data_IF_120577242885
#
_entry.id   IF_120577242885
#
_cell.length_a   1.000
_cell.length_b   1.000
_cell.length_c   1.000
_cell.angle_alpha   90.00
_cell.angle_beta   90.00
_cell.angle_gamma   90.00
#
_symmetry.space_group_name_H-M   'P 1'
#
loop_
_entity.id
_entity.type
_entity.pdbx_description
1 polymer ?
#
# COMPACT_ATOMS: atom_id res chain seq x y z
N UNK A 1 1.46 -51.24 -9.45
CA UNK A 1 1.20 -49.93 -9.76
C UNK A 1 1.77 -48.62 -8.82
N UNK A 2 2.79 -48.87 -8.94
CA UNK A 2 3.45 -47.81 -7.80
C UNK A 2 4.36 -47.01 -8.49
N UNK A 3 4.36 -46.82 -9.56
CA UNK A 3 5.61 -45.56 -10.32
C UNK A 3 4.93 -43.95 -10.05
N UNK A 4 3.80 -43.51 -10.59
CA UNK A 4 3.34 -42.26 -11.31
C UNK A 4 3.43 -41.00 -9.71
N UNK A 5 3.38 -41.49 -8.70
CA UNK A 5 3.29 -40.49 -7.24
C UNK A 5 4.69 -39.61 -7.27
N UNK A 6 6.06 -40.31 -7.30
CA UNK A 6 7.11 -39.55 -7.32
C UNK A 6 7.37 -38.38 -8.31
N UNK A 7 7.16 -38.38 -9.45
CA UNK A 7 7.26 -37.59 -10.77
C UNK A 7 6.77 -36.03 -10.07
N UNK A 8 5.56 -36.32 -9.58
CA UNK A 8 4.31 -35.10 -9.32
C UNK A 8 5.21 -33.91 -8.29
N UNK A 9 6.12 -34.49 -7.16
CA UNK A 9 6.43 -33.64 -6.53
C UNK A 9 8.02 -32.96 -6.60
N UNK A 10 8.62 -33.93 -7.32
CA UNK A 10 9.46 -33.38 -8.10
C UNK A 10 9.04 -32.11 -9.13
N UNK A 11 8.05 -32.64 -9.62
CA UNK A 11 8.01 -31.89 -11.22
C UNK A 11 7.10 -29.67 -9.97
N UNK A 12 6.78 -30.79 -9.17
CA UNK A 12 6.05 -29.30 -8.21
C UNK A 12 7.54 -28.67 -7.69
N UNK A 13 8.48 -29.06 -6.60
CA UNK A 13 9.37 -28.79 -6.53
C UNK A 13 10.22 -27.98 -7.58
N UNK A 14 10.84 -28.58 -8.40
CA UNK A 14 11.09 -27.99 -9.83
C UNK A 14 10.67 -26.67 -9.84
N UNK A 15 9.23 -26.47 -10.47
CA UNK A 15 8.15 -25.51 -10.54
C UNK A 15 8.39 -23.87 -9.32
N UNK A 16 8.35 -24.59 -8.50
CA UNK A 16 8.84 -23.71 -7.46
C UNK A 16 10.54 -22.98 -7.14
N UNK A 17 11.29 -23.90 -7.37
CA UNK A 17 12.59 -23.48 -7.61
C UNK A 17 12.82 -22.94 -8.47
N UNK A 18 12.22 -23.33 -10.14
CA UNK A 18 12.10 -22.48 -11.29
C UNK A 18 11.30 -20.64 -11.32
N UNK A 19 10.41 -20.66 -10.09
CA UNK A 19 9.72 -19.49 -9.65
C UNK A 19 10.35 -18.70 -9.10
N UNK A 20 11.10 -19.65 -8.13
CA UNK A 20 12.06 -18.81 -7.30
C UNK A 20 13.41 -18.06 -8.12
N UNK A 21 13.61 -19.05 -8.95
CA UNK A 21 14.85 -18.74 -9.85
C UNK A 21 15.05 -17.33 -11.16
N UNK A 22 13.07 -17.63 -11.26
CA UNK A 22 13.17 -16.60 -12.33
C UNK A 22 12.51 -14.99 -11.77
N UNK A 23 12.69 -15.01 -10.32
CA UNK A 23 11.80 -13.43 -9.67
C UNK A 23 13.98 -12.62 -10.20
N UNK A 24 13.38 -11.27 -11.40
CA UNK A 24 14.41 -10.75 -11.60
C UNK A 24 14.91 -9.81 -10.44
N UNK A 25 16.41 -10.14 -10.17
CA UNK A 25 17.14 -10.15 -8.89
C UNK A 25 17.29 -7.87 -9.32
N UNK A 26 17.07 -7.17 -8.04
CA UNK A 26 17.37 -5.79 -7.82
C UNK A 26 18.86 -5.72 -7.94
N UNK A 27 19.06 -5.58 -9.86
CA UNK A 27 20.74 -5.10 -9.67
C UNK A 27 20.66 -3.28 -9.90
N UNK A 28 21.44 -2.97 -9.58
CA UNK A 28 21.72 -1.42 -10.07
C UNK A 28 20.99 -0.66 -10.77
N UNK A 29 21.04 -1.85 -12.26
CA UNK A 29 20.14 -1.26 -13.47
C UNK A 29 18.78 -0.99 -12.95
N UNK A 30 17.91 -2.05 -12.17
CA UNK A 30 16.91 -1.74 -11.81
C UNK A 30 16.85 -0.69 -10.85
N UNK A 31 17.09 -0.14 -10.31
CA UNK A 31 17.58 1.19 -9.37
C UNK A 31 17.27 2.38 -10.35
N UNK A 32 18.19 2.75 -11.02
CA UNK A 32 18.66 3.19 -12.12
C UNK A 32 17.06 3.78 -13.05
N UNK A 33 16.40 1.96 -13.44
CA UNK A 33 15.31 2.23 -14.06
C UNK A 33 13.89 2.91 -13.19
N UNK A 34 13.93 2.48 -12.13
CA UNK A 34 13.19 3.52 -11.21
C UNK A 34 13.24 4.74 -10.87
N UNK A 35 14.12 4.92 -10.76
CA UNK A 35 14.28 6.44 -10.85
C UNK A 35 14.15 7.23 -12.21
N UNK A 36 14.87 6.88 -12.82
CA UNK A 36 14.26 7.15 -14.43
C UNK A 36 12.24 7.40 -14.81
N UNK A 37 11.80 6.05 -14.33
CA UNK A 37 10.35 5.61 -14.33
C UNK A 37 9.70 7.02 -13.27
N UNK A 38 9.96 6.91 -11.69
CA UNK A 38 9.87 8.50 -11.18
C UNK A 38 10.01 9.93 -11.60
N UNK A 39 11.11 10.09 -12.17
CA UNK A 39 11.01 11.47 -12.14
C UNK A 39 10.07 11.86 -13.74
N UNK A 40 9.99 10.45 -14.72
CA UNK A 40 9.01 10.91 -15.61
C UNK A 40 7.82 11.00 -15.42
N UNK A 41 7.40 10.57 -14.58
CA UNK A 41 6.17 10.82 -13.44
C UNK A 41 5.42 12.20 -12.77
N UNK A 42 6.79 12.58 -12.36
CA UNK A 42 7.19 14.26 -11.68
C UNK A 42 6.78 15.09 -12.68
N UNK A 43 7.86 15.14 -13.94
CA UNK A 43 7.94 15.61 -15.41
C UNK A 43 6.43 15.80 -15.73
N UNK A 44 5.57 14.93 -15.85
CA UNK A 44 4.20 15.01 -16.19
C UNK A 44 3.38 15.94 -15.01
N UNK A 45 3.58 15.41 -13.61
CA UNK A 45 2.88 16.44 -12.80
C UNK A 45 3.16 17.30 -12.32
N UNK A 46 4.37 17.86 -13.12
CA UNK A 46 5.14 19.30 -12.79
C UNK A 46 4.08 20.33 -13.84
N UNK A 47 3.59 19.71 -15.22
CA UNK A 47 2.48 20.32 -15.78
C UNK A 47 2.02 21.18 -15.34
N UNK A 48 1.68 22.90 -15.03
CA UNK A 48 1.16 23.46 -15.03
C UNK A 48 -0.68 23.49 -15.08
N UNK A 49 -1.07 23.23 -16.25
CA UNK A 49 -2.56 22.63 -16.75
C UNK A 49 -3.15 21.89 -15.65
N UNK A 50 -1.98 20.92 -14.55
CA UNK A 50 -2.98 20.03 -13.93
C UNK A 50 -3.51 21.16 -12.45
N UNK A 51 -2.32 21.98 -12.37
CA UNK A 51 -3.06 23.28 -11.27
C UNK A 51 -3.36 22.00 -10.04
N UNK A 52 -2.16 21.35 -9.73
CA UNK A 52 -1.85 20.55 -8.65
C UNK A 52 -1.58 21.71 -7.38
N UNK A 53 -2.71 21.48 -6.54
CA UNK A 53 -2.39 22.18 -5.04
C UNK A 53 -1.70 21.36 -4.23
N UNK A 54 -1.29 22.37 -3.38
CA UNK A 54 0.05 21.79 -2.65
C UNK A 54 -0.80 21.35 -0.72
N UNK A 55 -1.50 20.12 -1.53
CA UNK A 55 -2.25 19.19 -0.58
C UNK A 55 -1.83 18.01 -0.18
N UNK A 56 -1.67 17.37 0.84
CA UNK A 56 -1.54 15.84 0.66
C UNK A 56 -2.27 14.98 -0.09
N UNK A 57 -2.50 14.20 -0.84
CA UNK A 57 -0.86 13.52 -1.44
C UNK A 57 -0.50 14.71 -2.49
N UNK A 58 0.73 14.79 -2.06
CA UNK A 58 1.03 15.93 -3.30
C UNK A 58 2.61 15.39 -3.96
N UNK A 59 2.11 14.54 -5.04
CA UNK A 59 3.11 13.33 -5.81
C UNK A 59 4.40 14.14 -6.05
N UNK A 60 4.47 15.63 -6.19
CA UNK A 60 5.41 16.02 -6.45
C UNK A 60 6.64 16.57 -5.39
N UNK A 61 6.02 15.83 -4.10
CA UNK A 61 6.97 15.92 -2.91
C UNK A 61 7.14 14.44 -2.75
N UNK A 62 6.49 13.66 -2.87
CA UNK A 62 6.10 12.52 -2.30
C UNK A 62 7.00 11.28 -3.25
N UNK A 63 7.05 11.65 -4.66
CA UNK A 63 8.16 10.87 -5.27
C UNK A 63 9.74 11.23 -5.22
N UNK A 64 10.05 12.44 -5.16
CA UNK A 64 11.20 12.66 -4.61
C UNK A 64 11.62 12.66 -2.99
N UNK A 65 11.04 12.25 -2.23
CA UNK A 65 11.14 11.46 -0.95
C UNK A 65 11.32 10.38 -1.21
N UNK A 66 10.59 9.77 -1.78
CA UNK A 66 10.51 7.98 -2.07
C UNK A 66 12.03 8.01 -2.62
N UNK A 67 12.39 8.86 -3.90
CA UNK A 67 13.94 8.39 -4.58
C UNK A 67 14.53 8.87 -3.55
N UNK A 68 14.47 9.79 -2.15
CA UNK A 68 15.51 9.74 -1.04
C UNK A 68 16.04 9.17 -0.60
N UNK A 69 14.61 8.01 0.29
CA UNK A 69 14.57 7.15 1.09
C UNK A 69 15.42 5.89 0.62
N UNK A 70 14.80 5.84 -0.70
CA UNK A 70 15.67 4.96 -1.09
C UNK A 70 17.00 4.87 -1.49
N UNK A 71 17.48 5.86 -1.86
CA UNK A 71 18.87 6.29 -1.78
C UNK A 71 19.75 5.97 -0.81
N UNK A 72 18.86 6.36 0.52
CA UNK A 72 19.37 6.04 1.55
C UNK A 72 19.59 4.07 2.30
N UNK A 73 18.92 4.08 1.85
CA UNK A 73 18.70 2.35 1.37
C UNK A 73 19.72 1.62 1.21
N UNK A 74 19.58 2.38 0.02
CA UNK A 74 20.86 1.17 -1.22
C UNK A 74 22.60 1.73 -0.66
N UNK A 75 22.67 2.75 0.15
CA UNK A 75 23.42 3.79 0.24
C UNK A 75 24.07 2.50 1.74
N UNK A 76 22.97 2.05 2.68
CA UNK A 76 23.60 1.65 3.55
C UNK A 76 23.37 -0.02 3.32
N UNK A 77 23.13 -0.55 2.46
CA UNK A 77 23.38 -2.11 1.47
C UNK A 77 24.32 -1.89 0.30
N UNK A 78 25.18 -1.08 0.08
CA UNK A 78 25.85 -1.25 -1.22
C UNK A 78 26.78 -2.06 -0.87
N UNK A 79 27.36 -2.27 -0.37
CA UNK A 79 28.39 -3.67 0.04
C UNK A 79 27.55 -5.20 -0.16
N UNK A 80 26.25 -4.98 0.16
CA UNK A 80 25.50 -6.18 0.72
C UNK A 80 24.24 -5.83 0.04
N UNK A 81 24.17 -5.64 -1.58
CA UNK A 81 22.87 -6.14 -2.35
C UNK A 81 22.25 -7.53 -2.05
N UNK A 82 22.86 -8.40 -1.94
CA UNK A 82 22.42 -9.68 -1.92
C UNK A 82 21.37 -9.67 -0.85
N UNK A 83 21.43 -9.05 0.45
CA UNK A 83 20.47 -9.08 1.22
C UNK A 83 19.00 -8.16 0.72
N UNK A 84 19.15 -7.14 0.13
CA UNK A 84 18.40 -6.35 -0.65
C UNK A 84 17.22 -7.23 -1.44
N UNK A 85 18.20 -8.24 -2.23
CA UNK A 85 17.66 -9.53 -3.11
C UNK A 85 16.92 -10.16 -2.40
N UNK A 86 17.14 -11.17 -1.56
CA UNK A 86 16.83 -11.91 -0.33
C UNK A 86 15.37 -11.31 0.19
N UNK A 87 15.60 -9.85 0.83
CA UNK A 87 14.31 -9.66 1.24
C UNK A 87 13.12 -8.77 0.18
N UNK A 88 12.63 -10.18 1.15
CA UNK A 88 10.85 -10.43 0.54
C UNK A 88 9.42 -9.19 0.00
N UNK A 89 10.08 -8.54 1.30
CA UNK A 89 9.11 -7.14 1.48
C UNK A 89 9.67 -6.10 0.17
N UNK A 90 11.25 -5.92 -0.19
CA UNK A 90 12.03 -4.99 -0.74
C UNK A 90 11.82 -5.49 -2.26
N UNK A 91 11.82 -6.40 -2.67
CA UNK A 91 11.63 -6.94 -4.18
C UNK A 91 10.25 -7.04 -4.22
N UNK A 92 8.94 -6.93 -3.43
CA UNK A 92 7.65 -6.78 -3.83
C UNK A 92 7.43 -5.14 -4.22
N UNK A 93 7.78 -4.37 -2.65
CA UNK A 93 7.92 -2.71 -3.18
C UNK A 93 8.67 -2.39 -4.18
N UNK A 94 9.66 -2.69 -4.38
CA UNK A 94 10.35 -2.25 -5.96
C UNK A 94 9.83 -2.58 -7.11
N UNK A 95 9.30 -4.49 -7.27
CA UNK A 95 7.99 -4.46 -8.41
C UNK A 95 6.74 -3.71 -8.49
N UNK A 96 5.97 -3.36 -7.40
CA UNK A 96 5.03 -2.29 -7.00
C UNK A 96 5.25 -1.03 -7.57
N UNK A 97 6.40 -0.52 -7.19
CA UNK A 97 7.12 0.95 -7.48
C UNK A 97 6.86 1.20 -9.11
N UNK A 98 7.92 0.45 -9.66
CA UNK A 98 7.77 0.48 -11.35
C UNK A 98 6.72 0.00 -11.60
N UNK A 99 5.80 -0.47 -11.48
CA UNK A 99 4.14 -0.84 -11.77
C UNK A 99 3.49 0.04 -11.90
N UNK A 100 3.49 0.66 -10.51
CA UNK A 100 2.45 2.19 -10.15
C UNK A 100 3.04 3.59 -11.38
N UNK A 101 4.62 3.35 -11.25
CA UNK A 101 4.82 4.41 -11.95
C UNK A 101 4.73 4.12 -13.73
N UNK A 102 4.83 3.04 -14.26
CA UNK A 102 4.07 2.68 -15.21
C UNK A 102 2.68 3.44 -15.59
N UNK A 103 1.62 2.99 -14.65
CA UNK A 103 0.16 3.17 -14.47
C UNK A 103 0.23 4.52 -14.72
N UNK A 104 1.05 5.30 -14.27
CA UNK A 104 0.56 6.60 -13.73
C UNK A 104 1.13 7.46 -15.00
N UNK A 105 1.73 6.85 -15.71
CA UNK A 105 2.46 7.52 -16.92
C UNK A 105 1.52 6.77 -18.23
N UNK A 106 1.03 5.84 -18.19
CA UNK A 106 -0.03 5.34 -19.22
C UNK A 106 -0.98 6.21 -18.95
N UNK A 107 -1.39 6.45 -17.32
CA UNK A 107 -2.90 7.29 -17.53
C UNK A 107 -2.69 8.33 -18.30
N UNK A 108 -1.42 9.28 -17.99
CA UNK A 108 -0.97 10.80 -18.79
C UNK A 108 -1.63 10.30 -20.15
N UNK A 109 -0.83 9.26 -20.90
CA UNK A 109 -1.03 8.91 -22.35
C UNK A 109 -2.27 8.83 -22.89
N UNK A 110 -3.23 7.72 -21.81
CA UNK A 110 -4.48 7.74 -22.68
C UNK A 110 -5.49 8.35 -22.07
N UNK A 111 -4.89 9.61 -21.41
CA UNK A 111 -6.43 10.79 -20.70
C UNK A 111 -6.08 11.95 -21.49
N UNK A 112 -4.58 12.29 -21.95
CA UNK A 112 -4.80 13.08 -23.39
C UNK A 112 -5.51 14.21 -22.09
N UNK A 113 -6.20 15.49 -22.90
CA UNK A 113 -6.89 16.51 -22.64
C UNK A 113 -7.77 16.29 -21.13
N UNK A 114 -8.06 15.23 -20.68
CA UNK A 114 -9.31 14.58 -20.33
C UNK A 114 -8.22 14.90 -18.26
N UNK A 115 -6.88 13.95 -18.10
CA UNK A 115 -6.33 14.59 -17.19
C UNK A 115 -6.03 16.58 -16.26
N UNK A 116 -6.58 16.84 -17.23
CA UNK A 116 -6.50 18.38 -17.08
C UNK A 116 -7.88 19.19 -16.45
N UNK A 117 -8.68 18.60 -16.69
CA UNK A 117 -10.18 18.70 -15.95
C UNK A 117 -9.96 18.14 -14.40
N UNK A 118 -10.65 18.89 -13.76
CA UNK A 118 -10.40 18.70 -12.04
C UNK A 118 -11.08 17.72 -11.56
N UNK A 119 -12.68 17.71 -12.40
CA UNK A 119 -13.77 16.96 -12.11
C UNK A 119 -13.64 15.58 -12.71
N UNK A 120 -12.65 15.73 -13.84
CA UNK A 120 -12.88 14.09 -14.57
C UNK A 120 -12.36 12.84 -14.02
N UNK A 121 -12.86 11.31 -15.12
CA UNK A 121 -12.48 10.70 -13.99
C UNK A 121 -11.00 10.27 -13.92
N UNK A 122 -10.20 10.43 -14.98
CA UNK A 122 -8.81 10.57 -14.92
C UNK A 122 -8.05 11.26 -13.72
N UNK A 123 -8.63 12.49 -13.49
CA UNK A 123 -7.48 13.07 -12.52
C UNK A 123 -8.16 12.50 -11.36
N UNK A 124 -9.20 12.01 -11.02
CA UNK A 124 -9.88 11.20 -9.71
C UNK A 124 -8.71 10.24 -9.66
N UNK A 125 -8.46 9.58 -10.57
CA UNK A 125 -7.33 8.13 -10.82
C UNK A 125 -6.05 9.17 -10.67
N UNK A 126 -5.38 10.00 -10.91
CA UNK A 126 -4.24 10.82 -10.39
C UNK A 126 -4.25 10.98 -9.00
N UNK A 127 -5.36 11.83 -8.79
CA UNK A 127 -5.54 11.34 -6.99
C UNK A 127 -5.34 10.49 -6.86
N UNK A 128 -6.10 9.51 -6.74
CA UNK A 128 -6.11 8.01 -6.11
C UNK A 128 -4.51 7.31 -5.99
N UNK A 129 -3.67 7.56 -7.20
CA UNK A 129 -2.55 7.07 -7.85
C UNK A 129 -1.32 7.74 -6.83
N UNK A 130 -1.79 9.39 -6.47
CA UNK A 130 -1.04 10.24 -5.65
C UNK A 130 -1.22 9.56 -4.09
N UNK A 131 -2.29 9.17 -3.70
CA UNK A 131 -2.48 8.58 -2.13
C UNK A 131 -1.59 7.21 -2.31
N UNK A 132 -1.97 5.99 -3.03
CA UNK A 132 -1.03 4.96 -3.21
C UNK A 132 0.22 4.84 -3.02
N UNK A 133 1.31 6.14 -4.05
CA UNK A 133 2.51 6.13 -3.72
C UNK A 133 2.60 7.20 -2.06
N UNK A 134 2.10 7.83 -1.66
CA UNK A 134 1.81 8.06 0.03
C UNK A 134 1.52 7.08 0.65
N UNK A 135 1.12 6.42 0.55
CA UNK A 135 0.75 4.89 1.57
C UNK A 135 2.35 3.96 1.34
N UNK A 136 2.12 4.00 0.19
CA UNK A 136 4.01 2.74 -0.13
C UNK A 136 5.15 3.70 0.34
N UNK A 137 5.55 4.76 0.22
CA UNK A 137 6.50 5.90 1.10
C UNK A 137 6.87 5.36 2.75
N UNK A 138 5.28 5.78 3.27
CA UNK A 138 5.03 5.69 4.51
C UNK A 138 5.74 3.75 5.28
N UNK A 139 5.02 3.26 4.53
CA UNK A 139 5.29 1.70 4.63
C UNK A 139 7.35 1.55 4.41
N UNK A 140 7.50 2.32 3.31
CA UNK A 140 9.13 1.93 2.82
C UNK A 140 9.58 2.07 4.10
N UNK A 141 9.24 3.87 4.89
CA UNK A 141 10.15 5.01 5.88
C UNK A 141 9.99 4.15 7.51
N UNK A 142 8.78 3.34 7.80
CA UNK A 142 8.31 2.51 8.36
C UNK A 142 9.01 0.93 8.87
N UNK A 143 9.30 0.35 7.35
CA UNK A 143 9.87 -0.93 7.35
C UNK A 143 11.60 -1.02 7.07
N UNK A 144 11.71 0.41 6.66
CA UNK A 144 13.59 0.97 6.42
C UNK A 144 13.68 2.46 7.41
N UNK A 145 13.32 2.04 8.72
CA UNK A 145 13.70 3.33 9.30
C UNK A 145 15.13 3.96 9.20
N UNK A 146 15.35 5.04 8.76
CA UNK A 146 16.72 5.78 8.38
C UNK A 146 17.34 4.46 7.59
N UNK A 147 16.84 3.74 6.32
CA UNK A 147 17.34 3.24 5.40
C UNK A 147 18.29 1.63 6.07
N UNK A 148 17.81 1.31 6.97
CA UNK A 148 18.15 0.04 7.57
C UNK A 148 16.68 -0.89 8.10
N UNK A 149 16.92 -2.38 7.25
CA UNK A 149 15.51 -2.80 7.34
C UNK A 149 15.26 -3.02 9.02
N UNK A 150 13.99 -2.57 9.14
CA UNK A 150 13.48 -3.10 10.70
C UNK A 150 12.08 -3.93 10.75
N UNK A 151 11.98 -4.36 9.83
CA UNK A 151 10.56 -5.14 9.54
C UNK A 151 10.46 -6.34 10.64
N UNK A 152 11.72 -6.98 10.77
CA UNK A 152 11.37 -7.86 12.22
C UNK A 152 11.12 -7.06 13.64
N UNK A 153 11.26 -5.83 13.77
CA UNK A 153 11.39 -5.31 14.61
C UNK A 153 9.77 -4.47 15.15
N UNK A 154 8.96 -4.42 13.59
CA UNK A 154 7.77 -3.60 13.80
C UNK A 154 6.59 -3.59 14.88
N UNK A 155 6.68 -3.16 15.31
CA UNK A 155 5.63 -2.89 16.83
C UNK A 155 4.18 -2.64 15.94
N UNK A 156 3.41 -3.77 15.97
CA UNK A 156 1.62 -3.59 16.20
C UNK A 156 0.97 -3.02 17.26
N UNK A 157 0.18 -2.32 17.05
CA UNK A 157 0.21 -1.12 18.08
C UNK A 157 -0.77 -1.85 19.36
N UNK A 158 -1.88 -2.32 18.61
CA UNK A 158 -2.71 -2.89 19.47
C UNK A 158 -2.28 -4.62 19.58
N UNK A 159 -2.32 -5.03 21.00
CA UNK A 159 -1.56 -6.50 21.26
C UNK A 159 -2.18 -7.15 20.86
N UNK A 160 -3.63 -7.45 20.96
CA UNK A 160 -4.31 -8.70 20.30
C UNK A 160 -3.93 -9.19 18.84
N UNK A 161 -3.83 -8.13 18.00
CA UNK A 161 -3.23 -8.13 16.89
C UNK A 161 -2.02 -8.44 16.39
N UNK A 162 -1.42 -7.96 17.40
CA UNK A 162 0.33 -7.90 17.41
C UNK A 162 0.56 -9.76 17.75
N UNK A 163 -0.46 -10.19 18.73
CA UNK A 163 -0.28 -11.75 19.09
C UNK A 163 -0.14 -12.38 17.53
N UNK A 164 -1.72 -12.05 17.10
CA UNK A 164 -2.22 -13.10 15.95
C UNK A 164 -1.35 -12.90 15.17
N UNK A 165 -0.32 -11.41 14.59
CA UNK A 165 0.35 -11.63 13.75
C UNK A 165 1.81 -12.23 13.93
N UNK A 166 2.29 -12.21 14.77
CA UNK A 166 3.45 -13.26 15.52
C UNK A 166 2.91 -14.83 15.67
N UNK A 167 1.90 -14.63 16.04
CA UNK A 167 1.38 -16.66 16.14
C UNK A 167 1.32 -17.01 14.62
N UNK A 168 1.02 -16.40 13.56
CA UNK A 168 0.65 -16.86 12.31
C UNK A 168 1.65 -17.01 11.05
N UNK A 169 2.35 -15.47 11.31
CA UNK A 169 3.27 -14.81 10.56
C UNK A 169 4.87 -15.01 10.64
N UNK A 170 5.07 -15.33 12.09
CA UNK A 170 6.24 -14.86 12.54
C UNK A 170 7.12 -13.26 12.86
N UNK A 171 8.35 -13.33 11.99
CA UNK A 171 8.84 -12.35 11.80
C UNK A 171 8.46 -11.62 9.98
N UNK A 172 7.78 -12.55 9.50
CA UNK A 172 7.33 -12.00 8.13
C UNK A 172 6.82 -10.37 8.11
N UNK A 173 7.57 -9.35 7.33
CA UNK A 173 6.98 -7.97 7.36
C UNK A 173 5.95 -7.83 5.71
N UNK A 174 6.02 -8.98 5.57
CA UNK A 174 4.21 -8.92 4.33
C UNK A 174 3.97 -10.48 4.28
N UNK A 175 2.56 -10.71 3.41
CA UNK A 175 2.66 -11.78 3.09
C UNK A 175 1.58 -12.08 2.40
N UNK A 176 1.09 -13.19 1.26
CA UNK A 176 0.40 -12.94 0.09
C UNK A 176 -1.31 -12.73 0.68
N UNK A 177 -2.18 -11.79 0.00
CA UNK A 177 -3.15 -11.80 0.30
C UNK A 177 -3.78 -12.93 0.36
N UNK A 178 -3.83 -14.23 -0.52
CA UNK A 178 -4.53 -15.20 -0.21
C UNK A 178 -3.80 -15.95 1.12
N UNK A 179 -3.13 -16.43 1.70
CA UNK A 179 -2.26 -16.28 2.79
C UNK A 179 -2.65 -15.60 4.41
N UNK A 180 -2.76 -14.61 4.26
CA UNK A 180 -3.70 -13.31 4.99
C UNK A 180 -4.95 -13.63 5.11
N UNK A 181 -5.64 -14.01 3.90
CA UNK A 181 -6.85 -13.66 3.83
C UNK A 181 -7.50 -14.97 4.82
N UNK A 182 -6.85 -16.57 4.13
CA UNK A 182 -6.71 -17.23 4.82
C UNK A 182 -6.94 -17.64 6.61
N UNK A 183 -5.84 -17.33 6.89
CA UNK A 183 -5.64 -17.11 8.07
C UNK A 183 -6.68 -16.39 9.18
N UNK A 184 -6.24 -15.03 8.62
CA UNK A 184 -7.53 -13.94 9.49
C UNK A 184 -9.11 -14.64 9.13
N UNK A 185 -9.36 -15.79 8.64
CA UNK A 185 -10.76 -16.00 8.68
C UNK A 185 -10.88 -16.93 9.71
N UNK A 186 -9.99 -17.64 10.08
CA UNK A 186 -9.48 -18.71 11.31
C UNK A 186 -10.16 -17.79 12.58
N UNK A 187 -9.52 -16.24 12.75
CA UNK A 187 -9.83 -15.92 13.32
C UNK A 187 -11.16 -14.89 13.48
N UNK A 188 -11.70 -14.34 12.58
CA UNK A 188 -12.36 -13.23 12.16
C UNK A 188 -13.11 -13.84 10.70
N UNK A 189 -14.26 -14.85 10.56
CA UNK A 189 -15.28 -15.42 9.86
C UNK A 189 -15.31 -14.51 8.39
N UNK A 190 -14.75 -14.34 7.78
CA UNK A 190 -15.26 -13.72 6.48
C UNK A 190 -16.90 -15.10 5.42
N UNK A 191 -17.40 -14.07 5.46
CA UNK A 191 -18.46 -14.73 5.38
C UNK A 191 -18.76 -14.84 3.20
N UNK A 192 -18.10 -14.48 2.60
CA UNK A 192 -18.46 -13.93 1.18
C UNK A 192 -17.37 -13.71 0.11
N UNK A 193 -17.08 -13.88 -0.66
CA UNK A 193 -15.96 -13.72 -2.01
C UNK A 193 -16.01 -11.90 -2.00
N UNK A 194 -17.52 -11.23 -2.30
CA UNK A 194 -17.69 -10.13 -2.08
C UNK A 194 -16.97 -9.18 -0.90
N UNK A 195 -17.01 -9.53 0.21
CA UNK A 195 -16.55 -9.19 1.35
C UNK A 195 -15.13 -9.35 1.47
N UNK A 196 -14.33 -10.42 1.06
CA UNK A 196 -13.21 -10.44 1.02
C UNK A 196 -12.59 -9.89 0.08
N UNK A 197 -12.93 -9.50 -1.39
CA UNK A 197 -12.72 -8.11 -2.09
C UNK A 197 -12.62 -6.68 -1.67
N UNK A 198 -14.12 -6.53 -0.80
CA UNK A 198 -14.40 -5.17 -0.48
C UNK A 198 -13.34 -5.13 0.83
N UNK A 199 -12.82 -6.42 2.05
CA UNK A 199 -11.81 -6.25 2.80
C UNK A 199 -10.72 -5.93 2.45
N UNK A 200 -10.11 -6.68 1.60
CA UNK A 200 -9.19 -6.50 0.73
C UNK A 200 -8.56 -4.69 0.04
N UNK A 201 -9.67 -4.40 -0.50
CA UNK A 201 -9.54 -2.87 -1.06
C UNK A 201 -9.35 -1.95 0.41
N UNK A 202 -9.96 -2.91 1.23
CA UNK A 202 -9.59 -1.69 2.53
C UNK A 202 -8.09 -1.59 3.05
N UNK A 203 -8.05 -2.79 3.22
CA UNK A 203 -6.32 -3.13 3.83
C UNK A 203 -5.29 -2.88 2.80
N UNK A 204 -5.25 -3.39 1.55
CA UNK A 204 -4.06 -3.46 0.53
C UNK A 204 -4.23 -1.64 -0.16
N UNK A 205 -3.32 -0.85 0.91
CA UNK A 205 -3.44 0.22 0.89
C UNK A 205 -2.39 0.69 -0.70
N UNK A 206 -1.24 -0.49 -0.62
CA UNK A 206 -0.23 -0.04 -1.41
C UNK A 206 -0.76 -0.38 -3.38
N UNK A 207 -1.75 -1.48 -3.19
CA UNK A 207 -2.48 -2.39 -3.90
C UNK A 207 -1.72 -3.55 -5.09
N UNK A 208 -1.02 -3.99 -3.95
CA UNK A 208 0.00 -5.17 -4.69
C UNK A 208 0.10 -6.84 -4.25
N UNK A 209 -1.13 -6.78 -3.59
CA UNK A 209 -2.23 -8.24 -3.83
C UNK A 209 -1.47 -8.62 -2.54
N UNK A 210 -0.71 -8.19 -1.72
CA UNK A 210 0.01 -8.14 -0.56
C UNK A 210 -0.06 -7.40 0.79
N UNK A 211 -0.05 -7.94 1.98
CA UNK A 211 -0.93 -7.06 3.57
C UNK A 211 0.65 -7.16 4.51
N UNK A 212 1.21 -6.27 4.23
CA UNK A 212 2.44 -5.53 5.15
C UNK A 212 2.06 -5.45 6.11
N UNK A 213 2.74 -6.33 7.40
CA UNK A 213 2.56 -5.81 8.99
C UNK A 213 2.74 -4.10 8.91
N UNK A 214 2.88 -3.57 8.40
CA UNK A 214 2.29 -2.04 8.55
C UNK A 214 0.94 -1.56 8.14
N UNK A 215 0.53 -1.91 6.96
CA UNK A 215 -0.82 -2.24 6.21
C UNK A 215 -2.24 -2.66 7.53
N UNK A 216 -1.81 -3.80 7.78
CA UNK A 216 -2.12 -4.84 9.14
C UNK A 216 -2.60 -3.70 10.55
N UNK A 217 -1.54 -3.12 10.85
CA UNK A 217 -1.24 -2.20 11.70
C UNK A 217 -2.16 -0.95 11.72
N UNK A 218 -2.34 -0.55 10.51
CA UNK A 218 -2.77 0.70 10.01
C UNK A 218 -4.61 -0.10 10.30
N UNK A 219 -4.72 -1.21 9.91
CA UNK A 219 -5.94 -1.61 9.52
C UNK A 219 -6.85 -2.14 11.01
N UNK A 220 -6.06 -2.52 12.04
CA UNK A 220 -6.46 -2.87 12.92
C UNK A 220 -6.69 -1.82 14.11
N UNK A 221 -5.65 -0.69 14.04
CA UNK A 221 -6.09 0.58 14.93
C UNK A 221 -7.38 1.22 14.26
N UNK A 222 -7.83 1.45 12.88
CA UNK A 222 -9.03 2.29 12.30
C UNK A 222 -9.78 1.40 12.77
N UNK A 223 -9.78 -0.01 13.34
CA UNK A 223 -11.16 -0.94 13.17
C UNK A 223 -11.54 -1.57 14.89
N UNK A 224 -10.47 -0.94 15.04
CA UNK A 224 -10.53 -1.68 16.39
C UNK A 224 -12.33 -1.78 17.51
N UNK A 225 -12.10 -2.55 18.40
CA UNK A 225 -11.18 -3.80 18.68
C UNK A 225 -11.44 -4.28 18.22
N UNK A 226 -9.74 -5.23 18.42
CA UNK A 226 -9.70 -6.95 17.62
C UNK A 226 -10.53 -7.71 17.32
N UNK A 227 -11.41 -8.39 18.78
CA UNK A 227 -12.47 -9.28 18.91
C UNK A 227 -13.84 -8.88 18.25
N UNK A 228 -13.97 -7.56 17.78
CA UNK A 228 -15.01 -7.88 16.95
C UNK A 228 -15.15 -6.84 15.38
N UNK A 229 -13.39 -6.96 15.10
CA UNK A 229 -12.55 -6.05 13.94
C UNK A 229 -13.17 -5.88 12.78
N UNK A 230 -14.36 -7.39 12.05
CA UNK A 230 -14.84 -7.28 10.80
C UNK A 230 -16.36 -6.67 10.74
N UNK A 231 -16.80 -6.44 11.92
CA UNK A 231 -18.10 -6.32 12.26
C UNK A 231 -17.91 -4.75 12.33
N UNK A 232 -16.65 -3.88 12.77
CA UNK A 232 -16.82 -2.85 13.21
C UNK A 232 -16.20 -1.97 11.76
N UNK A 233 -15.69 -3.07 10.72
CA UNK A 233 -14.93 -2.53 9.36
C UNK A 233 -16.31 -2.73 8.35
N UNK A 234 -17.23 -3.65 9.03
CA UNK A 234 -18.82 -3.69 8.19
C UNK A 234 -19.65 -1.94 8.64
N UNK A 235 -19.62 -2.20 9.51
CA UNK A 235 -20.45 -1.01 10.10
C UNK A 235 -19.95 0.48 10.25
N UNK A 236 -18.69 0.31 10.00
CA UNK A 236 -17.86 1.63 9.39
C UNK A 236 -17.55 2.19 8.08
N UNK A 237 -17.06 1.04 7.14
CA UNK A 237 -16.96 1.29 5.97
C UNK A 237 -17.68 0.89 4.96
N UNK A 238 -18.58 -0.27 5.04
CA UNK A 238 -18.80 -1.16 4.43
C UNK A 238 -20.39 -0.42 4.47
N UNK A 239 -21.22 -0.16 5.12
CA UNK A 239 -22.91 0.28 5.71
C UNK A 239 -22.62 1.77 5.42
N UNK A 240 -21.70 2.35 6.44
CA UNK A 240 -21.88 3.44 6.76
C UNK A 240 -21.95 4.70 5.24
N UNK A 241 -23.31 5.52 5.33
CA UNK A 241 -23.37 6.15 4.50
C UNK A 241 -22.38 7.63 4.17
N UNK A 242 -21.71 7.62 5.43
CA UNK A 242 -21.00 8.72 5.71
C UNK A 242 -19.16 8.25 5.85
N UNK A 243 -19.12 7.32 5.13
CA UNK A 243 -17.90 6.80 5.07
C UNK A 243 -17.66 6.59 2.85
N UNK A 244 -16.07 7.13 3.15
CA UNK A 244 -15.76 7.35 1.75
C UNK A 244 -14.15 7.37 1.90
N UNK A 245 -14.55 6.11 0.87
CA UNK A 245 -12.93 5.61 0.39
C UNK A 245 -12.51 6.53 -0.33
N UNK A 246 -10.81 6.71 -0.18
CA UNK A 246 -9.66 7.26 -0.95
C UNK A 246 -9.98 8.62 -1.67
N UNK A 247 -10.95 9.52 -0.42
CA UNK A 247 -11.01 10.76 -0.42
C UNK A 247 -9.37 11.62 0.17
N UNK A 248 -9.26 13.19 -0.59
CA UNK A 248 -8.68 13.67 0.04
C UNK A 248 -9.16 14.87 1.06
N UNK A 249 -8.19 15.31 1.69
CA UNK A 249 -8.79 16.92 2.38
C UNK A 249 -9.81 17.77 1.75
N UNK A 250 -8.86 18.04 0.73
CA UNK A 250 -9.68 18.97 -0.47
C UNK A 250 -11.23 18.65 -1.15
N UNK A 251 -11.04 17.06 -1.38
CA UNK A 251 -11.94 16.29 -1.29
C UNK A 251 -13.23 16.50 -0.81
N UNK A 252 -12.93 16.22 0.57
CA UNK A 252 -13.87 16.36 1.41
C UNK A 252 -14.27 17.93 2.02
N UNK A 253 -13.43 19.16 1.81
CA UNK A 253 -13.85 20.16 2.28
C UNK A 253 -15.08 20.41 0.42
N UNK A 254 -14.74 19.96 -0.37
CA UNK A 254 -15.71 20.34 -1.69
C UNK A 254 -16.78 19.62 -1.56
N UNK A 255 -16.78 18.48 -1.04
CA UNK A 255 -18.18 17.47 -0.76
C UNK A 255 -18.95 18.31 0.06
N UNK A 256 -18.50 18.59 1.58
CA UNK A 256 -19.42 19.45 2.54
C UNK A 256 -19.32 20.68 2.00
N UNK A 257 -19.02 21.46 1.55
CA UNK A 257 -19.44 22.99 0.92
C UNK A 257 -20.56 23.38 0.13
N UNK A 258 -21.21 22.19 -0.16
CA UNK A 258 -23.31 22.43 -0.23
C UNK A 258 -24.06 22.32 0.84
N UNK A 259 -22.96 21.99 2.02
CA UNK A 259 -23.56 21.48 3.06
C UNK A 259 -23.34 22.84 4.42
N UNK A 260 -22.59 24.07 4.37
CA UNK A 260 -21.80 24.63 4.95
C UNK A 260 -23.06 25.16 5.47
N UNK A 261 -24.41 25.53 5.40
CA UNK A 261 -25.42 26.15 6.13
C UNK A 261 -26.07 24.66 6.91
N UNK A 262 -25.56 23.79 7.07
CA UNK A 262 -26.27 22.65 7.58
C UNK A 262 -25.49 21.66 9.00
N UNK A 263 -25.14 22.17 10.42
CA UNK A 263 -24.65 22.08 11.13
C UNK A 263 -24.69 20.67 11.07
N UNK A 264 -23.36 19.79 12.06
CA UNK A 264 -23.96 18.33 12.31
C UNK A 264 -24.04 17.58 10.82
N UNK A 265 -23.68 18.03 9.43
CA UNK A 265 -23.33 17.48 8.14
C UNK A 265 -21.69 17.21 8.25
N UNK A 266 -21.21 15.54 8.19
CA UNK A 266 -20.24 15.11 8.27
C UNK A 266 -19.81 13.61 6.91
N UNK A 267 -18.60 13.35 6.63
CA UNK A 267 -18.31 12.63 6.25
C UNK A 267 -16.61 12.10 6.85
N UNK A 268 -16.40 10.78 6.93
CA UNK A 268 -15.24 10.36 7.79
C UNK A 268 -14.61 9.79 6.60
N UNK A 269 -13.14 9.84 6.49
CA UNK A 269 -12.43 9.26 5.53
C UNK A 269 -11.71 8.06 6.73
N UNK A 270 -11.06 7.47 5.95
CA UNK A 270 -10.07 5.55 7.07
C UNK A 270 -8.93 7.25 7.20
N UNK A 271 -8.50 6.76 8.54
CA UNK A 271 -7.60 7.59 9.03
C UNK A 271 -6.11 7.74 8.69
N UNK A 272 -5.73 6.36 7.87
CA UNK A 272 -4.58 6.24 6.98
C UNK A 272 -4.05 7.68 6.86
N UNK A 273 -4.36 8.65 6.28
CA UNK A 273 -3.88 9.73 5.96
C UNK A 273 -3.76 10.54 6.94
N UNK A 274 -4.35 10.46 7.69
CA UNK A 274 -3.91 11.22 9.64
C UNK A 274 -2.60 10.54 10.12
N UNK A 275 -2.90 9.54 10.06
CA UNK A 275 -1.83 8.44 10.79
C UNK A 275 -0.22 8.69 9.98
N UNK A 276 -0.43 8.85 8.84
CA UNK A 276 0.94 9.07 8.10
C UNK A 276 1.14 10.62 7.98
N UNK A 277 0.37 11.42 7.88
CA UNK A 277 1.37 13.26 8.73
C UNK A 277 1.86 13.86 10.16
N UNK A 278 1.20 12.78 10.97
CA UNK A 278 1.74 13.30 12.29
C UNK A 278 1.63 11.54 13.51
N UNK A 279 3.07 10.62 13.18
CA UNK A 279 3.25 9.64 14.19
C UNK A 279 2.69 10.04 15.33
N UNK A 280 2.54 11.37 15.72
CA UNK A 280 2.65 11.89 17.36
C UNK A 280 1.31 12.12 17.86
N UNK A 281 0.11 11.58 16.30
CA UNK A 281 -1.65 11.75 16.97
C UNK A 281 -1.48 10.14 17.34
N UNK A 282 -1.16 10.21 18.33
CA UNK A 282 -1.76 8.74 19.58
C UNK A 282 -3.26 9.48 20.32
N UNK A 283 -4.33 9.22 19.20
CA UNK A 283 -5.88 9.88 19.57
C UNK A 283 -5.52 8.21 20.58
N UNK A 284 -5.93 8.47 21.22
CA UNK A 284 -6.45 8.17 22.91
C UNK A 284 -7.13 7.08 22.76
#
# INVERSE_FOLDING_TARGET
MAGRSRNWLEAISERIHAQKKAQPSIDKKTIEKAWKMMDKVVTHCANRRLNLKNSPPFILDILPDTYQHLRIVFKHYEENVTFLNENEFFRIFMENLMNKCKQTVRLFKDAKEKIFDETSAERRSLTKLSLIFSHMLAELKALFPMGVYGGYTFRVTKQDAADFWAVNFQTRAIVPWRDFRQTLTEAHPIQSSLEAMALKSTIDLTLNDHISIFEFDIFTRLFQPWPTLLKNWNALAVTHPGYQAFLTYDEVKAKLQPYINRPGTYVHLPLAYIFLVSPSLSLL
#
